data_IF_855846164140
#
_entry.id   IF_855846164140
#
_cell.length_a   1.000
_cell.length_b   1.000
_cell.length_c   1.000
_cell.angle_alpha   90.00
_cell.angle_beta   90.00
_cell.angle_gamma   90.00
#
_symmetry.space_group_name_H-M   'P 1'
#
loop_
_entity.id
_entity.type
_entity.pdbx_description
1 polymer ?
#
# COMPACT_ATOMS: atom_id res chain seq x y z
N UNK A 1 -24.37 -5.93 -1.71
CA UNK A 1 -23.79 -4.98 -1.35
C UNK A 1 -22.88 -6.77 -0.55
N UNK A 2 -21.88 -6.92 -1.28
CA UNK A 2 -20.89 -7.76 -0.60
C UNK A 2 -20.52 -7.58 0.50
N UNK A 3 -20.39 -8.19 1.95
CA UNK A 3 -19.88 -7.95 3.39
C UNK A 3 -18.23 -8.04 2.70
N UNK A 4 -17.57 -7.29 3.68
CA UNK A 4 -16.12 -7.38 3.41
C UNK A 4 -15.67 -8.21 3.78
N UNK A 5 -16.21 -9.20 4.53
CA UNK A 5 -15.90 -10.34 5.24
C UNK A 5 -15.49 -11.28 4.26
N UNK A 6 -16.34 -11.04 3.02
CA UNK A 6 -16.38 -12.36 1.88
C UNK A 6 -15.58 -11.81 0.38
N UNK A 7 -15.16 -10.81 0.71
CA UNK A 7 -13.58 -10.71 0.05
C UNK A 7 -12.08 -11.82 0.09
N UNK A 8 -11.90 -11.94 -1.00
CA UNK A 8 -10.63 -12.34 -1.06
C UNK A 8 -9.36 -11.95 -0.33
N UNK A 9 -8.34 -12.35 0.33
CA UNK A 9 -6.91 -11.47 1.11
C UNK A 9 -6.21 -11.59 -0.47
N UNK A 10 -6.01 -10.32 -0.50
CA UNK A 10 -4.86 -10.06 -1.18
C UNK A 10 -3.49 -10.58 -1.54
N UNK A 11 -2.89 -11.18 -2.33
CA UNK A 11 -1.56 -12.08 -2.82
C UNK A 11 -1.15 -11.22 -3.67
N UNK A 12 0.07 -10.97 -3.14
CA UNK A 12 1.30 -10.27 -4.10
C UNK A 12 1.73 -11.00 -5.27
N UNK A 13 2.07 -10.00 -6.07
CA UNK A 13 2.58 -10.75 -6.94
C UNK A 13 4.29 -10.50 -6.81
N UNK A 14 5.29 -11.59 -7.31
CA UNK A 14 6.14 -10.95 -6.81
C UNK A 14 7.21 -10.12 -7.56
N UNK A 15 8.32 -9.25 -6.72
CA UNK A 15 8.72 -8.19 -7.47
C UNK A 15 10.23 -8.73 -8.22
N UNK A 16 10.26 -8.16 -9.40
CA UNK A 16 11.89 -8.54 -9.70
C UNK A 16 12.87 -7.29 -8.65
N UNK A 17 13.83 -7.90 -8.95
CA UNK A 17 15.31 -7.42 -7.95
C UNK A 17 15.37 -6.04 -8.49
N UNK A 18 15.03 -5.15 -9.02
CA UNK A 18 15.07 -3.18 -8.93
C UNK A 18 13.79 -2.65 -9.16
N UNK A 19 12.81 -3.86 -8.99
CA UNK A 19 11.50 -3.11 -8.84
C UNK A 19 10.81 -3.22 -7.09
N UNK A 20 10.29 -1.75 -7.21
CA UNK A 20 9.37 -1.50 -5.95
C UNK A 20 8.05 -1.57 -6.06
N UNK A 21 6.67 -1.36 -5.03
CA UNK A 21 5.58 -1.73 -4.82
C UNK A 21 5.17 -0.30 -4.68
N UNK A 22 4.04 0.42 -5.44
CA UNK A 22 3.61 1.80 -5.32
C UNK A 22 2.27 1.54 -5.22
N UNK A 23 2.11 2.49 -3.77
CA UNK A 23 0.11 2.03 -3.88
C UNK A 23 -0.53 3.78 -4.28
N UNK A 24 -1.03 3.91 -4.92
CA UNK A 24 -2.21 4.68 -5.36
C UNK A 24 -3.40 4.47 -4.39
N UNK A 25 -3.53 5.75 -3.63
CA UNK A 25 -4.94 5.66 -2.71
C UNK A 25 -5.75 6.53 -3.74
N UNK A 26 -6.69 5.81 -3.73
CA UNK A 26 -8.09 6.27 -4.37
C UNK A 26 -9.00 7.25 -3.92
N UNK A 27 -9.46 8.65 -4.71
CA UNK A 27 -9.96 9.77 -3.86
C UNK A 27 -11.61 8.85 -3.53
N UNK A 28 -11.74 9.14 -1.92
CA UNK A 28 -12.98 9.41 -1.36
C UNK A 28 -13.57 10.46 0.00
N UNK A 29 -14.15 10.28 0.47
CA UNK A 29 -15.02 10.93 1.35
C UNK A 29 -15.32 10.50 2.67
N UNK A 30 -14.61 11.40 3.80
CA UNK A 30 -14.23 11.24 5.37
C UNK A 30 -14.35 9.23 5.44
N UNK A 31 -15.09 8.47 6.16
CA UNK A 31 -14.69 7.54 6.48
C UNK A 31 -15.32 6.72 5.99
N UNK A 32 -15.74 6.91 4.46
CA UNK A 32 -15.77 5.83 3.41
C UNK A 32 -14.30 4.99 3.25
N UNK A 33 -14.83 3.63 2.86
CA UNK A 33 -13.48 2.68 2.65
C UNK A 33 -12.73 2.68 1.97
N UNK A 34 -11.59 2.50 2.36
CA UNK A 34 -10.19 3.06 1.33
C UNK A 34 -9.61 2.13 0.27
N UNK A 35 -9.67 2.65 -0.60
CA UNK A 35 -9.82 1.93 -1.90
C UNK A 35 -8.68 2.18 -2.49
N UNK A 36 -7.60 1.33 -3.19
CA UNK A 36 -6.28 1.27 -3.43
C UNK A 36 -5.80 0.81 -4.68
N UNK A 37 -5.24 0.99 -5.71
CA UNK A 37 -3.95 -0.08 -6.20
C UNK A 37 -2.59 -0.59 -6.12
N UNK A 38 -2.33 -1.14 -6.17
CA UNK A 38 -0.89 -1.41 -5.88
C UNK A 38 -0.06 -1.62 -7.68
N UNK A 39 0.97 -1.06 -7.75
CA UNK A 39 1.87 -1.49 -8.90
C UNK A 39 3.25 -1.15 -8.97
N UNK A 40 3.67 -2.34 -9.63
CA UNK A 40 4.70 -2.34 -9.69
C UNK A 40 5.55 -1.29 -10.34
N UNK A 41 6.97 -0.52 -9.67
CA UNK A 41 7.82 0.57 -10.18
C UNK A 41 9.29 0.11 -10.97
N UNK A 42 9.13 0.22 -12.20
CA UNK A 42 10.70 -0.18 -12.15
C UNK A 42 11.55 1.18 -12.20
N UNK A 43 13.01 1.27 -11.57
CA UNK A 43 13.68 2.61 -11.47
C UNK A 43 13.90 3.56 -12.71
N UNK A 44 13.71 2.88 -13.98
CA UNK A 44 13.23 3.61 -15.20
C UNK A 44 12.01 4.15 -15.49
N UNK A 45 11.02 3.66 -14.70
CA UNK A 45 9.63 3.83 -15.12
C UNK A 45 8.95 4.26 -13.73
N UNK A 46 9.60 4.93 -12.88
CA UNK A 46 9.06 5.34 -11.85
C UNK A 46 8.20 6.56 -11.33
N UNK A 47 7.15 6.81 -11.08
CA UNK A 47 6.13 7.60 -11.06
C UNK A 47 6.57 8.59 -9.83
N UNK A 48 6.59 9.87 -9.98
CA UNK A 48 6.25 10.34 -8.69
C UNK A 48 5.45 9.80 -7.27
N UNK A 49 6.17 9.93 -5.97
CA UNK A 49 5.38 9.18 -5.08
C UNK A 49 6.13 10.05 -4.18
N UNK A 50 5.48 9.82 -2.66
CA UNK A 50 5.59 10.21 -1.39
C UNK A 50 6.05 9.32 -0.48
N UNK A 51 6.84 8.64 0.64
CA UNK A 51 7.18 8.11 1.20
C UNK A 51 6.51 8.30 2.61
N UNK A 52 6.01 7.21 3.14
CA UNK A 52 4.92 7.21 4.00
C UNK A 52 6.07 7.25 5.30
N UNK A 53 6.68 7.78 6.30
CA UNK A 53 6.60 7.36 8.00
C UNK A 53 5.65 7.43 8.92
N UNK A 54 5.31 6.22 9.52
CA UNK A 54 4.57 7.13 10.36
C UNK A 54 4.41 5.82 11.40
N UNK A 55 3.83 5.54 12.74
CA UNK A 55 4.10 4.84 13.88
C UNK A 55 3.46 3.55 13.27
N UNK A 56 3.79 2.37 13.73
CA UNK A 56 3.51 0.93 13.47
C UNK A 56 2.92 1.15 14.85
N UNK A 57 1.50 0.35 14.57
CA UNK A 57 0.66 0.08 15.90
C UNK A 57 1.05 -1.29 16.40
N UNK A 58 0.81 -1.01 17.78
CA UNK A 58 1.52 -2.83 18.43
C UNK A 58 0.61 -3.52 18.53
N UNK A 59 -1.02 -3.37 18.22
CA UNK A 59 -1.83 -4.21 17.93
C UNK A 59 -1.88 -5.16 16.65
N UNK A 60 -2.49 -6.34 16.59
CA UNK A 60 -2.50 -6.84 15.18
C UNK A 60 -3.60 -5.89 14.44
N UNK A 61 -3.35 -6.46 12.86
CA UNK A 61 -4.14 -6.10 12.02
C UNK A 61 -6.44 -5.59 12.51
N UNK A 62 -6.79 -4.80 12.48
CA UNK A 62 -7.76 -4.49 13.12
C UNK A 62 -9.01 -3.94 12.02
N UNK A 63 -8.40 -3.40 10.79
CA UNK A 63 -8.86 -2.43 9.95
C UNK A 63 -8.58 -2.80 8.32
N UNK A 64 -9.06 -2.79 7.12
CA UNK A 64 -8.84 -3.11 6.12
C UNK A 64 -8.92 -2.12 4.95
N UNK A 65 -7.98 -2.38 3.91
CA UNK A 65 -8.18 -1.28 3.25
C UNK A 65 -8.32 -2.57 1.74
N UNK A 66 -9.39 -1.78 0.47
CA UNK A 66 -9.38 -3.24 -0.73
C UNK A 66 -8.65 -2.47 -1.88
N UNK A 67 -7.99 -3.03 -2.42
CA UNK A 67 -6.95 -3.24 -3.28
C UNK A 67 -7.82 -3.76 -4.95
N UNK A 68 -7.96 -3.01 -5.59
CA UNK A 68 -8.61 -3.09 -6.87
C UNK A 68 -7.28 -3.48 -8.24
N UNK A 69 -7.82 -4.69 -8.18
CA UNK A 69 -6.61 -5.15 -9.80
C UNK A 69 -7.11 -4.41 -11.14
N UNK A 70 -6.10 -4.89 -11.71
CA UNK A 70 -6.52 -4.36 -13.35
C UNK A 70 -7.53 -5.00 -13.95
N UNK A 71 -7.85 -5.58 -13.90
CA UNK A 71 -8.89 -6.49 -14.04
C UNK A 71 -10.32 -6.41 -13.51
N UNK A 72 -10.47 -5.47 -12.58
CA UNK A 72 -11.51 -5.05 -11.79
C UNK A 72 -11.93 -5.97 -10.67
N UNK A 73 -11.43 -6.83 -10.32
CA UNK A 73 -11.57 -7.72 -8.90
C UNK A 73 -11.05 -6.85 -7.66
N UNK A 74 -11.34 -7.49 -6.44
CA UNK A 74 -11.30 -6.86 -4.95
C UNK A 74 -10.69 -7.76 -4.23
N UNK A 75 -10.04 -7.09 -3.45
CA UNK A 75 -9.42 -7.96 -2.33
C UNK A 75 -8.95 -7.05 -1.29
N UNK A 76 -8.90 -7.74 -0.32
CA UNK A 76 -9.42 -6.90 1.32
C UNK A 76 -7.23 -7.07 1.63
N UNK A 77 -6.62 -6.10 1.76
CA UNK A 77 -5.63 -5.84 2.73
C UNK A 77 -5.86 -5.93 4.24
N UNK A 78 -5.54 -6.42 5.30
CA UNK A 78 -5.82 -6.38 6.82
C UNK A 78 -4.45 -5.09 6.70
N UNK A 79 -5.13 -3.90 8.06
CA UNK A 79 -3.87 -3.50 8.23
C UNK A 79 -4.28 -3.02 9.76
N UNK A 80 -3.14 -1.95 10.43
CA UNK A 80 -3.00 -1.80 11.69
C UNK A 80 -4.20 -0.44 11.80
N UNK A 81 -4.53 -0.43 12.82
CA UNK A 81 -5.29 0.85 13.19
C UNK A 81 -4.41 2.41 13.04
N UNK A 82 -3.37 2.37 13.70
CA UNK A 82 -2.38 3.52 12.71
C UNK A 82 -2.16 4.07 11.02
N UNK A 83 -1.99 2.53 10.32
CA UNK A 83 -1.91 2.92 8.95
C UNK A 83 -3.66 3.35 8.27
N UNK A 84 -4.66 2.64 8.94
CA UNK A 84 -6.06 2.90 8.47
C UNK A 84 -5.99 4.56 8.82
N UNK A 85 -5.87 5.50 10.22
CA UNK A 85 -5.36 6.72 10.56
C UNK A 85 -5.31 7.79 9.31
N UNK A 86 -3.75 7.24 9.30
CA UNK A 86 -2.63 7.69 8.76
C UNK A 86 -3.29 7.85 6.79
N UNK A 87 -3.89 6.54 6.16
CA UNK A 87 -4.69 6.65 5.18
C UNK A 87 -5.61 7.53 4.99
N UNK A 88 -6.85 7.71 5.88
CA UNK A 88 -7.59 8.62 5.92
C UNK A 88 -7.32 9.86 5.86
N UNK A 89 -6.30 10.14 6.64
CA UNK A 89 -5.84 11.60 6.62
C UNK A 89 -4.92 12.41 5.04
N UNK A 90 -4.43 11.33 4.41
CA UNK A 90 -3.56 11.42 3.07
C UNK A 90 -4.67 11.29 1.63
N UNK A 91 -6.09 10.46 2.36
CA UNK A 91 -6.99 10.93 1.07
C UNK A 91 -7.98 11.88 1.39
N UNK A 92 -7.98 12.54 2.09
CA UNK A 92 -8.15 13.67 2.05
C UNK A 92 -8.49 14.64 0.86
N UNK A 93 -7.16 14.64 0.08
CA UNK A 93 -7.32 15.06 -1.18
C UNK A 93 -8.24 14.63 -2.15
N UNK A 94 -8.95 15.74 -3.40
CA UNK A 94 -9.56 15.35 -4.33
C UNK A 94 -8.88 14.36 -5.50
N UNK A 95 -7.89 14.26 -5.32
CA UNK A 95 -7.09 13.17 -6.17
C UNK A 95 -6.24 12.21 -6.11
N UNK A 96 -6.03 11.01 -6.31
CA UNK A 96 -5.25 9.93 -5.68
C UNK A 96 -4.18 10.59 -5.51
N UNK A 97 -3.25 9.89 -4.82
CA UNK A 97 -1.43 9.83 -4.37
C UNK A 97 -0.81 8.58 -4.10
N UNK A 98 0.30 8.75 -4.76
CA UNK A 98 1.30 7.75 -5.50
C UNK A 98 1.61 7.74 -3.66
N UNK A 99 2.16 6.71 -2.86
CA UNK A 99 2.48 6.30 -1.65
C UNK A 99 3.33 5.11 -1.63
N UNK A 100 4.75 5.24 -1.42
CA UNK A 100 5.20 4.02 -0.46
C UNK A 100 5.28 3.96 0.82
N UNK A 101 4.77 2.75 1.03
CA UNK A 101 4.38 2.57 2.61
C UNK A 101 4.68 1.40 2.81
N UNK A 102 6.13 0.99 3.66
CA UNK A 102 6.79 -0.63 4.04
C UNK A 102 5.45 -1.75 4.34
N UNK A 103 4.84 -1.27 4.93
CA UNK A 103 3.61 -2.45 5.46
C UNK A 103 2.52 -2.70 4.25
N UNK A 104 2.65 -2.07 3.14
CA UNK A 104 1.35 -2.25 1.84
C UNK A 104 2.13 -2.66 0.42
N UNK A 105 3.69 -1.84 0.63
CA UNK A 105 4.42 -1.85 -0.59
C UNK A 105 5.10 -3.00 -0.60
N UNK A 106 5.44 -3.76 0.66
CA UNK A 106 6.41 -4.80 0.79
C UNK A 106 5.81 -5.93 1.49
N UNK A 107 5.74 -7.28 0.78
CA UNK A 107 5.39 -8.50 0.83
C UNK A 107 6.18 -8.96 2.76
N UNK A 108 5.71 -8.50 3.49
CA UNK A 108 6.09 -8.74 4.68
C UNK A 108 5.81 -10.37 5.47
N UNK A 109 5.58 -11.47 4.68
CA UNK A 109 5.36 -12.79 4.97
C UNK A 109 5.94 -13.25 4.04
N UNK A 110 7.33 -12.64 3.01
CA UNK A 110 8.65 -12.72 2.79
C UNK A 110 9.58 -12.26 3.20
N UNK A 111 10.24 -13.38 3.43
CA UNK A 111 11.78 -12.79 4.33
C UNK A 111 12.43 -12.28 3.30
N UNK A 112 12.64 -12.96 2.01
CA UNK A 112 13.44 -12.88 1.17
C UNK A 112 13.35 -11.31 0.38
N UNK A 113 11.86 -11.26 -0.28
CA UNK A 113 11.70 -9.83 -0.34
C UNK A 113 11.52 -8.90 0.98
N UNK A 114 11.29 -9.06 1.84
CA UNK A 114 11.36 -7.77 3.06
C UNK A 114 12.89 -7.43 3.33
N UNK A 115 13.53 -8.41 3.13
CA UNK A 115 15.08 -8.33 3.53
C UNK A 115 15.93 -7.49 2.55
N UNK A 116 15.41 -7.82 1.23
CA UNK A 116 15.75 -6.87 -0.17
C UNK A 116 15.51 -5.46 -0.04
N UNK A 117 14.16 -5.27 0.34
CA UNK A 117 13.59 -3.80 0.69
C UNK A 117 13.93 -3.11 1.75
N UNK A 118 14.14 -3.76 2.75
CA UNK A 118 14.79 -3.24 4.00
C UNK A 118 15.77 -2.60 3.44
N UNK A 119 16.85 -3.54 2.96
CA UNK A 119 18.56 -2.76 2.66
C UNK A 119 18.09 -1.80 1.97
N UNK A 120 16.84 -1.26 0.98
CA UNK A 120 16.86 -0.15 -0.30
C UNK A 120 15.43 0.55 0.50
N UNK A 121 15.38 0.67 1.51
CA UNK A 121 14.68 1.29 2.21
C UNK A 121 14.58 2.55 2.23
N UNK A 122 16.33 3.15 2.45
CA UNK A 122 16.80 4.55 2.19
C UNK A 122 16.82 5.17 1.08
N UNK A 123 17.59 4.30 -0.43
CA UNK A 123 17.30 5.13 -1.45
C UNK A 123 15.76 5.31 -2.06
N UNK A 124 14.51 4.49 -1.42
CA UNK A 124 12.93 4.41 -1.72
C UNK A 124 12.74 5.35 -0.76
N UNK A 125 13.26 6.17 0.02
CA UNK A 125 12.83 7.34 0.71
C UNK A 125 13.61 8.63 -0.05
N UNK A 126 15.28 8.61 -0.31
CA UNK A 126 15.34 9.39 -1.24
C UNK A 126 15.27 9.66 -2.18
N UNK A 127 15.01 8.88 -3.00
CA UNK A 127 13.75 9.14 -4.41
C UNK A 127 12.36 9.70 -4.53
N UNK A 128 11.94 9.36 -3.17
CA UNK A 128 10.33 10.38 -2.62
C UNK A 128 10.58 11.43 -3.28
N UNK A 129 9.02 12.45 -3.18
CA UNK A 129 9.15 13.97 -3.53
C UNK A 129 9.08 14.64 -2.34
#
# INVERSE_FOLDING_TARGET
MVSETGLPLFVYEPLAADEIRLLEILPGKGADKIFCRLRHALPNDCPTYEGLSYVWGTSGPTHSVIILSNNGEQYRFPISQNLSDALHCLRDSPTSRTLWIDALCINQADDAEKSSQVIRMKSTFENAS
#
